data_IF_339813846886
#
_entry.id   IF_339813846886
#
_cell.length_a   1.000
_cell.length_b   1.000
_cell.length_c   1.000
_cell.angle_alpha   90.00
_cell.angle_beta   90.00
_cell.angle_gamma   90.00
#
_symmetry.space_group_name_H-M   'P 1'
#
loop_
_entity.id
_entity.type
_entity.pdbx_description
1 polymer ?
#
# COMPACT_ATOMS: atom_id res chain seq x y z
N UNK A 1 3.18 -8.36 7.91
CA UNK A 1 4.15 -8.52 7.37
C UNK A 1 4.46 -10.11 6.59
N UNK A 2 4.60 -10.62 6.74
CA UNK A 2 4.70 -12.49 6.61
C UNK A 2 3.34 -12.98 6.06
N UNK A 3 2.76 -13.01 5.64
CA UNK A 3 1.46 -13.07 4.93
C UNK A 3 1.32 -12.11 3.57
N UNK A 4 1.85 -10.67 3.72
CA UNK A 4 2.08 -10.19 2.06
C UNK A 4 3.33 -10.87 1.49
N UNK A 5 4.50 -10.93 2.29
CA UNK A 5 5.83 -11.53 1.67
C UNK A 5 5.57 -13.28 1.01
N UNK A 6 4.40 -13.82 1.51
CA UNK A 6 3.90 -15.10 0.68
C UNK A 6 2.91 -14.63 -0.43
N UNK A 7 1.97 -13.39 -0.45
CA UNK A 7 1.69 -13.00 -1.71
C UNK A 7 2.01 -12.69 -2.64
N UNK A 8 2.23 -12.98 -3.99
CA UNK A 8 2.96 -12.95 -5.02
C UNK A 8 2.99 -11.19 -5.68
N UNK A 9 1.84 -11.03 -5.56
CA UNK A 9 1.27 -9.40 -5.80
C UNK A 9 2.10 -8.60 -5.28
N UNK A 10 1.65 -8.05 -3.68
CA UNK A 10 2.52 -8.22 -2.83
C UNK A 10 3.73 -8.45 -2.68
N UNK A 11 4.59 -9.08 -2.42
CA UNK A 11 6.01 -9.34 -2.48
C UNK A 11 6.55 -8.49 -4.00
N UNK A 12 6.35 -8.78 -4.77
CA UNK A 12 6.34 -7.72 -5.92
C UNK A 12 6.30 -5.96 -5.93
N UNK A 13 5.83 -5.46 -5.20
CA UNK A 13 5.68 -4.27 -4.42
C UNK A 13 6.61 -3.73 -3.47
N UNK A 14 6.68 -5.16 -2.50
CA UNK A 14 7.56 -4.66 -1.27
C UNK A 14 9.04 -4.96 -2.20
N UNK A 15 9.38 -5.40 -3.06
CA UNK A 15 10.75 -5.93 -3.40
C UNK A 15 10.86 -4.50 -4.87
N UNK A 16 9.65 -3.98 -5.27
CA UNK A 16 10.15 -3.14 -6.42
C UNK A 16 10.92 -1.90 -6.36
N UNK A 17 11.50 -1.30 -7.24
CA UNK A 17 12.39 -0.12 -7.71
C UNK A 17 11.21 0.93 -7.49
N UNK A 18 11.05 1.67 -5.78
CA UNK A 18 10.69 2.34 -5.32
C UNK A 18 11.09 3.44 -4.70
N UNK A 19 10.98 4.79 -4.55
CA UNK A 19 11.87 6.18 -4.35
C UNK A 19 11.04 6.59 -3.22
N UNK A 20 9.81 6.46 -2.92
CA UNK A 20 8.83 7.00 -1.98
C UNK A 20 8.11 5.69 -1.00
N UNK A 21 8.20 5.66 -0.02
CA UNK A 21 7.31 4.89 0.93
C UNK A 21 6.20 5.41 1.95
N UNK A 22 5.54 5.44 2.01
CA UNK A 22 4.07 5.52 3.00
C UNK A 22 3.67 4.49 3.71
N UNK A 23 3.12 4.40 4.98
CA UNK A 23 2.55 3.45 5.55
C UNK A 23 1.53 4.03 6.91
N UNK A 24 0.54 3.38 6.94
CA UNK A 24 -0.62 4.29 7.99
C UNK A 24 -1.35 2.46 8.62
N UNK A 25 -1.55 2.76 10.07
CA UNK A 25 -2.25 2.13 10.26
C UNK A 25 -3.95 2.62 11.14
N UNK A 26 -4.60 1.92 10.55
CA UNK A 26 -6.76 2.05 11.20
C UNK A 26 -6.80 1.14 12.05
N UNK A 27 -7.66 1.59 13.06
CA UNK A 27 -8.34 0.84 13.78
C UNK A 27 -10.25 0.97 13.64
N UNK A 28 -10.70 -0.13 13.61
CA UNK A 28 -11.86 -0.49 13.92
C UNK A 28 -12.54 -0.42 14.79
N UNK A 29 -13.98 0.36 15.11
CA UNK A 29 -14.71 0.32 16.42
C UNK A 29 -14.28 -0.65 17.45
N UNK A 30 -14.19 -1.99 17.13
CA UNK A 30 -13.38 -3.18 17.45
C UNK A 30 -12.06 -3.26 17.88
N UNK A 31 -11.80 -2.08 17.75
CA UNK A 31 -9.89 -2.01 17.64
C UNK A 31 -9.06 -3.30 16.97
N UNK A 32 -9.78 -3.83 15.95
CA UNK A 32 -9.25 -4.69 14.51
C UNK A 32 -8.24 -3.50 13.79
N UNK A 33 -6.86 -3.97 13.98
CA UNK A 33 -5.66 -3.23 12.69
C UNK A 33 -5.92 -3.40 11.14
N UNK A 34 -6.01 -2.01 10.55
CA UNK A 34 -5.69 -2.42 9.08
C UNK A 34 -4.28 -1.95 8.70
N UNK A 35 -4.04 -2.22 8.01
CA UNK A 35 -2.56 -1.77 7.11
C UNK A 35 -2.65 -1.62 6.23
N UNK A 36 -2.04 -0.59 5.47
CA UNK A 36 -1.73 -0.08 4.28
C UNK A 36 0.02 0.64 4.02
N UNK A 37 0.38 0.11 2.80
CA UNK A 37 1.62 0.32 2.32
C UNK A 37 1.12 1.19 0.72
N UNK A 38 1.95 2.47 0.72
CA UNK A 38 2.17 2.73 -0.27
C UNK A 38 3.39 2.79 -1.16
N UNK A 39 3.71 3.00 -2.60
CA UNK A 39 5.34 2.57 -3.28
C UNK A 39 5.10 3.69 -4.34
N UNK A 40 5.72 4.99 -4.42
CA UNK A 40 5.87 5.85 -5.53
C UNK A 40 6.76 6.01 -5.87
N UNK A 41 7.23 6.13 -7.46
CA UNK A 41 8.00 6.52 -8.19
C UNK A 41 8.68 8.29 -8.59
N UNK A 42 9.61 8.82 -8.66
CA UNK A 42 9.63 9.83 -8.74
C UNK A 42 9.06 10.56 -10.02
N UNK A 43 8.87 9.85 -10.80
CA UNK A 43 7.50 10.41 -11.97
C UNK A 43 6.45 10.84 -11.57
N UNK A 44 6.19 12.07 -11.36
CA UNK A 44 5.21 13.07 -11.10
C UNK A 44 4.00 12.87 -11.93
N UNK A 45 3.45 11.81 -12.92
CA UNK A 45 2.57 11.61 -13.38
C UNK A 45 1.99 10.31 -12.64
N UNK A 46 1.25 10.80 -11.14
CA UNK A 46 0.08 10.20 -10.76
C UNK A 46 -0.57 10.07 -12.23
N UNK A 47 -0.82 8.77 -12.48
CA UNK A 47 -1.89 8.67 -13.23
C UNK A 47 -3.09 8.67 -12.78
N UNK A 48 -4.35 9.35 -13.17
CA UNK A 48 -5.02 9.39 -12.67
C UNK A 48 -5.76 8.04 -12.67
N UNK A 49 -5.32 7.30 -11.86
CA UNK A 49 -6.13 5.86 -10.89
C UNK A 49 -7.12 7.09 -10.36
N UNK A 50 -8.40 6.55 -10.49
CA UNK A 50 -9.50 6.86 -10.11
C UNK A 50 -8.86 6.06 -8.39
N UNK A 51 -8.35 6.57 -7.47
CA UNK A 51 -8.85 5.95 -6.18
C UNK A 51 -9.97 5.60 -6.30
N UNK A 52 -10.84 3.96 -6.01
CA UNK A 52 -12.06 4.14 -5.48
C UNK A 52 -12.23 4.42 -4.13
N UNK A 53 -12.81 5.45 -4.15
CA UNK A 53 -13.32 6.39 -2.61
C UNK A 53 -13.67 5.02 -1.83
N UNK A 54 -13.42 4.70 -0.28
CA UNK A 54 -13.27 3.21 0.17
C UNK A 54 -14.96 4.57 0.64
N UNK A 55 -15.86 3.56 0.52
CA UNK A 55 -17.26 4.17 1.08
C UNK A 55 -17.04 4.19 2.44
#
# INVERSE_FOLDING_TARGET
MKNWMQSPGHRRNILGSFVHFGSAVAYSQSQVPYYTQDFGTSEGKARIIHYPVCP
#
